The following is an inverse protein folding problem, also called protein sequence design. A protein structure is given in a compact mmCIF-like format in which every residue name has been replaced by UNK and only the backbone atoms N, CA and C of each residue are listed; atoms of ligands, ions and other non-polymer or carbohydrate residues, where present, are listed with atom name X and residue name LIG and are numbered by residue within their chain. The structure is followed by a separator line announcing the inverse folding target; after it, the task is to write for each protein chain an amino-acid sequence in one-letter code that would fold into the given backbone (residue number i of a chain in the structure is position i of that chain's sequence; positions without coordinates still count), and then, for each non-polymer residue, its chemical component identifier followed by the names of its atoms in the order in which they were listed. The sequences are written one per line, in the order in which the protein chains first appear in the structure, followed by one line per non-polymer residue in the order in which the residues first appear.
data_IF_813696464924
#
_entry.id   IF_813696464924
#
_cell.length_a   1.000
_cell.length_b   1.000
_cell.length_c   1.000
_cell.angle_alpha   90.00
_cell.angle_beta   90.00
_cell.angle_gamma   90.00
#
_symmetry.space_group_name_H-M   'P 1'
#
loop_
_entity.id
_entity.type
_entity.pdbx_description
1 polymer ?
#
# COMPACT_ATOMS: atom_id res chain seq x y z
N UNK A 1 -1.46 -31.90 4.03
CA UNK A 1 -2.93 -30.40 3.12
C UNK A 1 -3.66 -30.92 2.19
N UNK A 2 -3.45 -31.98 1.50
CA UNK A 2 -4.49 -32.50 0.35
C UNK A 2 -5.22 -33.35 0.75
N UNK A 3 -4.91 -34.26 1.57
CA UNK A 3 -6.35 -35.38 3.18
C UNK A 3 -6.93 -34.18 3.63
N UNK A 4 -7.12 -33.50 4.14
CA UNK A 4 -7.88 -32.31 4.63
C UNK A 4 -8.94 -32.21 3.74
N UNK A 5 -8.23 -31.56 2.41
CA UNK A 5 -9.22 -30.75 1.40
C UNK A 5 -9.96 -31.67 0.78
N UNK A 6 -9.70 -32.90 0.41
CA UNK A 6 -10.39 -34.50 0.24
C UNK A 6 -11.62 -34.61 0.75
N UNK A 7 -11.33 -35.03 2.16
CA UNK A 7 -12.04 -35.37 3.16
C UNK A 7 -13.05 -34.32 2.78
N UNK A 8 -12.93 -33.03 2.59
CA UNK A 8 -14.00 -32.11 3.12
C UNK A 8 -14.66 -32.13 1.77
N UNK A 9 -14.36 -32.13 0.77
CA UNK A 9 -14.65 -31.59 -0.44
C UNK A 9 -15.72 -33.33 -0.97
N UNK A 10 -15.36 -34.53 -0.67
CA UNK A 10 -16.62 -35.59 -0.21
C UNK A 10 -17.35 -35.66 0.52
N UNK A 11 -17.50 -35.15 1.66
CA UNK A 11 -18.40 -34.79 2.29
C UNK A 11 -19.90 -33.73 2.25
N UNK A 12 -18.71 -32.59 1.32
CA UNK A 12 -19.94 -30.76 1.44
C UNK A 12 -20.11 -31.51 -0.06
N UNK A 13 -19.51 -31.74 -0.59
CA UNK A 13 -19.40 -31.91 -2.63
C UNK A 13 -18.96 -30.13 -3.08
N UNK A 14 -18.55 -29.65 -2.32
CA UNK A 14 -18.04 -28.32 -2.51
C UNK A 14 -16.75 -27.84 -2.21
N UNK A 15 -15.49 -27.00 -3.21
CA UNK A 15 -14.78 -26.83 -3.36
C UNK A 15 -14.68 -26.09 -1.90
N UNK A 16 -13.08 -26.65 -1.34
CA UNK A 16 -12.24 -25.73 -0.37
C UNK A 16 -12.40 -24.29 -0.99
N UNK A 17 -12.56 -23.13 -0.34
CA UNK A 17 -12.48 -21.67 -0.37
C UNK A 17 -12.22 -21.08 1.15
N UNK A 18 -11.26 -20.26 0.78
CA UNK A 18 -10.31 -20.16 1.68
C UNK A 18 -11.91 -18.73 2.88
N UNK A 19 -12.59 -18.34 1.89
CA UNK A 19 -13.89 -17.77 2.46
C UNK A 19 -15.14 -18.54 3.28
N UNK A 20 -14.91 -19.17 2.78
CA UNK A 20 -16.02 -20.14 3.47
C UNK A 20 -15.48 -20.73 5.28
N UNK A 21 -14.30 -21.00 4.88
CA UNK A 21 -13.28 -21.83 6.26
C UNK A 21 -12.90 -20.44 7.08
N UNK A 22 -12.77 -18.72 6.33
CA UNK A 22 -12.98 -17.80 7.45
C UNK A 22 -14.19 -17.32 8.11
N UNK A 23 -15.31 -18.02 7.75
CA UNK A 23 -16.14 -17.58 8.42
C UNK A 23 -16.77 -18.59 9.47
N UNK A 24 -16.44 -19.46 8.81
CA UNK A 24 -16.56 -20.95 10.27
C UNK A 24 -15.71 -20.14 10.79
N UNK A 25 -14.39 -20.00 11.15
CA UNK A 25 -14.10 -19.53 12.22
C UNK A 25 -14.09 -18.08 13.14
N UNK A 26 -14.33 -17.50 12.18
CA UNK A 26 -15.20 -16.28 12.84
C UNK A 26 -16.12 -16.31 13.74
N UNK A 27 -17.19 -17.61 13.35
CA UNK A 27 -18.09 -17.75 14.25
C UNK A 27 -17.87 -18.93 15.27
N UNK A 28 -17.01 -19.00 15.29
CA UNK A 28 -15.95 -20.30 16.33
C UNK A 28 -15.86 -19.53 17.69
N UNK A 29 -16.65 -19.58 19.11
CA UNK A 29 -16.53 -19.23 20.50
C UNK A 29 -15.05 -18.68 20.59
N UNK A 30 -14.14 -19.29 20.88
CA UNK A 30 -12.92 -19.16 20.77
C UNK A 30 -12.73 -17.75 20.59
N UNK A 31 -12.76 -17.18 19.41
CA UNK A 31 -12.26 -16.13 18.46
C UNK A 31 -13.59 -15.01 18.95
N UNK A 32 -14.60 -15.29 19.44
CA UNK A 32 -16.29 -14.16 19.56
C UNK A 32 -15.62 -13.53 20.73
N UNK A 33 -15.27 -14.19 21.51
CA UNK A 33 -14.75 -13.91 23.02
C UNK A 33 -13.91 -12.77 23.33
N UNK A 34 -12.63 -13.01 22.55
CA UNK A 34 -11.70 -12.20 22.74
C UNK A 34 -11.97 -10.37 22.46
N UNK A 35 -12.84 -10.37 21.29
CA UNK A 35 -13.04 -9.07 21.14
C UNK A 35 -13.74 -8.13 22.07
N UNK A 36 -14.13 -8.70 23.06
CA UNK A 36 -14.78 -7.72 24.43
C UNK A 36 -14.43 -8.00 25.57
N UNK A 37 -13.26 -8.80 26.03
CA UNK A 37 -11.93 -8.13 27.41
C UNK A 37 -11.52 -7.43 26.94
N UNK A 38 -11.07 -6.35 27.98
CA UNK A 38 -10.23 -5.55 28.33
C UNK A 38 -9.46 -6.12 28.80
N UNK A 39 -7.92 -5.99 28.65
CA UNK A 39 -6.95 -6.92 29.23
C UNK A 39 -7.35 -6.34 31.03
N UNK A 40 -7.57 -7.30 31.94
CA UNK A 40 -6.92 -6.89 33.24
C UNK A 40 -5.91 -7.30 33.14
N UNK A 41 -5.22 -6.23 33.64
CA UNK A 41 -4.07 -5.60 33.54
C UNK A 41 -3.76 -6.62 34.60
N UNK A 42 -2.72 -7.50 34.60
CA UNK A 42 -1.81 -7.54 36.14
C UNK A 42 -1.42 -6.39 36.91
N UNK A 43 -2.26 -5.98 38.19
CA UNK A 43 -1.60 -4.93 38.97
C UNK A 43 -0.28 -5.85 39.65
N UNK A 44 0.94 -6.01 38.83
CA UNK A 44 1.86 -6.49 39.89
C UNK A 44 2.54 -5.24 39.99
N UNK A 45 2.72 -4.99 41.44
CA UNK A 45 3.39 -3.81 42.17
C UNK A 45 5.41 -3.88 41.55
N UNK A 46 5.73 -2.59 41.85
CA UNK A 46 7.16 -3.12 41.41
C UNK A 46 8.25 -3.37 42.37
N UNK A 47 9.40 -4.71 41.86
CA UNK A 47 10.71 -4.22 42.75
C UNK A 47 11.35 -3.42 42.19
N UNK A 48 11.51 -2.45 43.42
CA UNK A 48 12.94 -0.78 43.55
C UNK A 48 14.05 -1.36 43.42
N UNK A 49 14.72 -0.69 43.08
CA UNK A 49 16.37 -0.39 42.15
C UNK A 49 17.30 -1.22 41.96
N UNK A 50 17.63 -0.24 40.75
CA UNK A 50 19.04 0.10 40.84
C UNK A 50 19.10 1.22 39.80
N UNK A 51 19.98 1.96 40.26
CA UNK A 51 20.71 3.19 39.51
C UNK A 51 21.66 3.22 39.74
N UNK A 52 23.25 3.56 38.77
CA UNK A 52 23.93 4.33 39.15
C UNK A 52 24.54 5.01 37.77
N UNK A 53 25.81 5.57 37.70
CA UNK A 53 25.93 7.52 37.50
C UNK A 53 26.05 7.79 36.70
N UNK A 54 25.86 9.21 36.25
CA UNK A 54 26.17 9.61 34.72
C UNK A 54 27.30 10.59 35.16
N UNK A 55 28.46 10.48 34.07
CA UNK A 55 29.34 11.33 34.31
C UNK A 55 29.35 12.73 33.41
N UNK A 56 29.57 14.01 34.39
CA UNK A 56 29.11 15.04 34.23
C UNK A 56 30.55 15.81 33.98
N UNK A 57 30.87 16.40 32.52
CA UNK A 57 31.72 17.51 32.48
C UNK A 57 31.93 17.44 30.73
N UNK A 58 31.76 18.97 30.17
CA UNK A 58 31.68 20.22 30.95
C UNK A 58 31.45 21.31 29.11
N UNK A 59 30.86 22.74 29.74
CA UNK A 59 31.16 23.34 28.02
C UNK A 59 32.70 24.38 28.06
N UNK A 60 32.90 24.40 27.48
CA UNK A 60 32.63 25.79 26.43
C UNK A 60 32.65 25.28 24.81
N UNK A 61 32.25 26.21 23.49
CA UNK A 61 33.09 27.15 23.65
C UNK A 61 31.75 27.58 22.05
N UNK A 62 31.69 29.18 22.31
CA UNK A 62 30.60 29.73 21.31
C UNK A 62 31.88 30.03 20.23
N UNK A 63 31.75 29.73 18.95
CA UNK A 63 32.41 30.82 17.78
C UNK A 63 31.39 31.62 17.49
N UNK A 64 31.38 32.94 17.13
CA UNK A 64 30.39 34.18 16.74
C UNK A 64 30.11 33.58 15.57
N UNK A 65 28.90 34.63 15.01
CA UNK A 65 28.38 34.63 13.77
C UNK A 65 29.45 35.62 12.74
N UNK A 66 30.25 35.19 12.29
CA UNK A 66 30.90 36.36 11.16
C UNK A 66 30.11 36.31 10.45
N UNK A 67 29.61 37.64 10.39
CA UNK A 67 29.01 38.13 9.50
C UNK A 67 29.96 38.66 8.41
N UNK A 68 29.79 38.32 7.33
CA UNK A 68 30.76 38.70 6.04
C UNK A 68 30.31 38.33 4.75
N UNK A 69 29.19 38.67 3.60
CA UNK A 69 29.53 38.20 2.42
C UNK A 69 27.80 38.38 1.53
N UNK A 70 27.50 39.35 1.24
CA UNK A 70 26.20 39.72 0.41
C UNK A 70 26.77 39.01 -0.63
N UNK A 71 25.96 37.83 -0.94
CA UNK A 71 25.46 37.63 -2.17
C UNK A 71 24.17 37.24 -2.67
N UNK A 72 23.24 38.04 -2.68
CA UNK A 72 21.85 38.23 -3.24
C UNK A 72 21.72 37.52 -4.27
N UNK A 73 21.28 35.95 -4.19
CA UNK A 73 20.92 35.20 -4.69
C UNK A 73 19.42 34.83 -4.15
N UNK A 74 18.64 35.82 -3.94
CA UNK A 74 17.23 35.92 -3.62
C UNK A 74 16.50 35.55 -4.74
N UNK A 75 16.60 34.56 -5.42
CA UNK A 75 16.11 34.12 -6.56
C UNK A 75 14.46 34.30 -5.88
N UNK A 76 13.88 35.04 -6.39
CA UNK A 76 12.09 35.22 -5.66
C UNK A 76 11.36 33.99 -6.63
N UNK A 77 11.26 32.78 -5.64
CA UNK A 77 10.39 31.91 -5.93
C UNK A 77 9.28 32.31 -5.53
N UNK A 78 8.54 33.88 -6.03
CA UNK A 78 7.34 34.23 -6.06
C UNK A 78 6.88 34.00 -6.86
N UNK A 79 6.88 33.51 -8.01
CA UNK A 79 6.36 33.17 -9.57
C UNK A 79 6.19 31.68 -9.03
N UNK A 80 5.59 30.83 -8.48
CA UNK A 80 5.36 29.08 -8.70
C UNK A 80 4.27 29.63 -8.40
N UNK A 81 3.84 28.51 -9.47
CA UNK A 81 2.07 28.64 -9.25
C UNK A 81 1.88 27.83 -8.18
N UNK A 82 0.73 27.79 -6.89
CA UNK A 82 0.58 27.28 -6.08
C UNK A 82 0.44 25.67 -6.24
N UNK A 83 -0.11 24.96 -7.70
CA UNK A 83 0.25 23.62 -7.99
C UNK A 83 1.48 23.14 -7.66
N UNK A 84 2.39 24.01 -8.41
CA UNK A 84 3.86 23.74 -8.43
C UNK A 84 4.41 23.25 -6.84
N UNK A 85 3.87 24.02 -6.11
CA UNK A 85 4.36 24.17 -4.27
C UNK A 85 3.36 22.97 -3.65
N UNK A 86 2.49 22.90 -4.16
CA UNK A 86 1.78 21.22 -3.63
C UNK A 86 2.46 20.13 -4.02
N UNK A 87 2.54 20.29 -5.35
CA UNK A 87 3.50 18.80 -6.18
C UNK A 87 4.73 18.60 -5.77
N UNK A 88 5.50 19.32 -5.16
CA UNK A 88 6.84 19.54 -4.64
C UNK A 88 6.74 19.19 -3.37
N UNK A 89 5.95 19.52 -2.19
CA UNK A 89 5.48 18.97 -1.02
C UNK A 89 4.89 17.73 -0.95
N UNK A 90 4.05 17.51 -1.94
CA UNK A 90 3.28 15.86 -1.86
C UNK A 90 4.42 14.44 -2.50
N UNK A 91 5.37 15.43 -3.27
CA UNK A 91 6.77 14.36 -3.95
C UNK A 91 7.38 13.83 -2.77
N UNK A 92 7.95 15.06 -1.60
CA UNK A 92 8.69 15.27 -0.49
C UNK A 92 7.99 14.04 0.26
N UNK A 93 6.75 13.64 0.46
CA UNK A 93 6.25 13.42 1.51
C UNK A 93 6.26 11.97 1.16
N UNK A 94 5.87 11.78 -0.09
CA UNK A 94 5.94 10.28 -0.74
C UNK A 94 7.34 9.78 -0.81
N UNK A 95 8.41 10.60 -0.65
CA UNK A 95 9.54 10.07 -0.66
C UNK A 95 10.19 9.77 0.63
N UNK A 96 9.82 10.43 1.52
CA UNK A 96 9.87 10.10 2.67
C UNK A 96 9.51 8.86 3.22
N UNK A 97 7.90 9.12 3.04
CA UNK A 97 7.13 7.70 3.57
C UNK A 97 7.43 6.36 2.58
N UNK A 98 8.08 6.55 1.55
CA UNK A 98 8.76 5.31 0.78
C UNK A 98 10.24 4.91 1.44
N UNK A 99 10.83 6.23 2.03
CA UNK A 99 11.90 5.70 2.80
C UNK A 99 11.90 5.08 4.11
N UNK A 100 10.54 5.28 4.68
CA UNK A 100 10.13 4.90 6.41
C UNK A 100 10.04 3.36 6.43
N UNK A 101 8.81 3.04 5.09
CA UNK A 101 8.43 1.65 4.72
C UNK A 101 9.56 0.80 4.00
N UNK A 102 10.80 1.18 3.78
CA UNK A 102 12.10 0.72 3.26
C UNK A 102 12.74 0.01 4.75
N UNK A 103 12.57 0.87 5.70
CA UNK A 103 13.56 1.00 7.01
C UNK A 103 12.91 0.14 7.63
N UNK A 104 11.19 0.22 7.66
CA UNK A 104 10.32 -0.94 8.67
C UNK A 104 10.86 -2.08 7.62
N UNK A 105 10.50 -2.45 6.93
CA UNK A 105 11.04 -3.58 5.66
C UNK A 105 12.73 -3.99 5.93
N UNK A 106 13.28 -3.73 6.47
CA UNK A 106 14.48 -3.83 6.58
C UNK A 106 15.27 -4.40 8.42
N UNK A 107 14.48 -3.71 8.51
CA UNK A 107 14.29 -4.05 10.09
C UNK A 107 13.82 -5.81 10.34
N UNK A 108 12.62 -5.68 9.81
CA UNK A 108 12.56 -7.49 10.24
C UNK A 108 13.59 -8.27 9.60
N UNK A 109 14.23 -8.13 8.30
CA UNK A 109 15.39 -8.73 7.79
C UNK A 109 16.50 -9.49 8.66
N UNK A 110 16.72 -8.13 9.35
CA UNK A 110 17.79 -8.58 10.44
C UNK A 110 17.58 -9.11 11.12
N UNK A 111 15.97 -9.46 11.80
CA UNK A 111 15.72 -10.67 12.83
C UNK A 111 15.61 -12.25 12.22
N UNK A 112 15.69 -12.15 11.33
CA UNK A 112 15.87 -13.51 10.57
C UNK A 112 17.41 -14.48 10.82
N UNK A 113 17.27 -14.91 11.48
CA UNK A 113 18.73 -15.55 11.85
C UNK A 113 19.28 -16.58 10.61
N UNK A 114 18.26 -16.85 10.15
CA UNK A 114 18.99 -17.99 9.06
C UNK A 114 19.31 -17.15 7.84
N UNK A 115 20.06 -17.18 7.77
CA UNK A 115 21.17 -16.94 6.06
C UNK A 115 20.27 -16.48 4.43
N UNK A 116 19.49 -18.34 4.38
CA UNK A 116 19.33 -18.64 3.13
C UNK A 116 17.51 -17.86 3.02
N UNK A 117 16.53 -17.98 4.60
CA UNK A 117 15.80 -16.95 4.62
C UNK A 117 15.68 -16.05 3.91
N UNK A 118 16.69 -14.83 4.75
CA UNK A 118 17.32 -13.76 4.42
C UNK A 118 17.27 -13.30 2.72
N UNK A 119 18.02 -14.20 2.58
CA UNK A 119 18.35 -13.99 0.56
C UNK A 119 16.81 -14.23 -0.11
N UNK A 120 16.14 -14.89 0.43
CA UNK A 120 14.47 -14.85 -0.62
C UNK A 120 13.87 -13.98 -0.18
N UNK A 121 14.02 -13.53 1.05
CA UNK A 121 13.28 -12.25 1.13
C UNK A 121 13.73 -11.14 0.54
N UNK A 122 15.16 -11.05 0.31
CA UNK A 122 15.48 -9.85 -0.11
C UNK A 122 15.34 -10.54 -1.77
N UNK A 123 15.38 -10.60 -2.33
CA UNK A 123 14.94 -10.89 -3.47
C UNK A 123 13.59 -10.81 -3.93
N UNK A 124 12.52 -11.35 -2.82
CA UNK A 124 11.18 -11.26 -3.44
C UNK A 124 10.73 -9.80 -2.79
N UNK A 125 11.72 -9.37 -1.94
CA UNK A 125 11.37 -7.50 -1.85
C UNK A 125 11.68 -7.05 -3.33
N UNK A 126 13.29 -7.36 -3.78
CA UNK A 126 13.62 -6.41 -4.75
C UNK A 126 12.54 -6.69 -6.10
N UNK A 127 12.17 -8.04 -6.38
CA UNK A 127 11.11 -8.43 -6.91
C UNK A 127 9.66 -7.56 -7.38
N UNK A 128 9.11 -6.98 -6.18
CA UNK A 128 8.10 -6.42 -5.92
C UNK A 128 8.52 -4.80 -6.06
N UNK A 129 9.70 -4.39 -5.76
CA UNK A 129 9.80 -3.28 -5.87
C UNK A 129 10.16 -3.12 -7.61
N UNK A 130 10.71 -3.37 -7.91
CA UNK A 130 11.07 -3.35 -9.67
C UNK A 130 9.65 -3.73 -10.27
N UNK A 131 8.64 -4.13 -9.99
CA UNK A 131 7.12 -4.61 -10.39
C UNK A 131 6.42 -3.21 -10.51
N UNK A 132 6.47 -2.78 -9.30
CA UNK A 132 5.98 -1.43 -8.66
C UNK A 132 6.37 -0.31 -9.62
N UNK A 133 7.58 0.01 -10.15
CA UNK A 133 8.52 1.08 -10.61
C UNK A 133 8.16 0.40 -12.27
N UNK A 134 8.63 -0.16 -12.37
CA UNK A 134 8.16 -0.75 -13.97
C UNK A 134 6.28 -0.17 -14.20
N UNK A 135 5.25 -0.38 -13.18
CA UNK A 135 3.84 -0.32 -13.20
C UNK A 135 3.62 0.89 -13.31
N UNK A 136 4.49 2.17 -12.28
CA UNK A 136 4.30 3.62 -12.43
C UNK A 136 4.99 4.06 -13.60
N UNK A 137 6.20 3.47 -14.45
CA UNK A 137 6.54 4.10 -15.58
C UNK A 137 5.89 3.41 -16.87
N UNK A 138 5.37 2.51 -16.71
CA UNK A 138 3.79 2.22 -17.64
C UNK A 138 3.00 2.96 -17.66
N UNK A 139 1.80 3.64 -16.48
CA UNK A 139 1.21 4.13 -16.12
C UNK A 139 1.43 5.97 -16.90
N UNK A 140 2.83 6.15 -16.73
CA UNK A 140 3.13 7.20 -16.89
C UNK A 140 3.25 7.33 -18.44
N UNK A 141 3.74 6.64 -19.24
CA UNK A 141 3.68 6.17 -20.59
C UNK A 141 2.12 6.64 -21.21
N UNK A 142 0.92 5.84 -20.32
CA UNK A 142 -0.29 6.26 -20.96
C UNK A 142 -0.75 6.93 -20.73
N UNK A 143 -0.50 8.03 -19.58
CA UNK A 143 -0.54 9.24 -19.05
C UNK A 143 -0.21 10.28 -20.59
N UNK A 144 1.18 10.28 -20.84
CA UNK A 144 1.72 10.85 -22.02
C UNK A 144 1.22 10.83 -23.50
N UNK A 145 0.67 9.24 -24.03
CA UNK A 145 0.45 8.71 -25.30
C UNK A 145 -1.47 9.43 -25.02
N UNK A 146 -2.04 8.92 -23.96
CA UNK A 146 -3.41 9.66 -24.45
C UNK A 146 -3.72 10.96 -24.08
N UNK A 147 -2.94 11.64 -23.77
CA UNK A 147 -2.95 13.61 -23.67
C UNK A 147 -2.87 13.62 -24.94
N UNK A 148 -2.52 12.93 -25.83
CA UNK A 148 -2.25 13.34 -27.17
C UNK A 148 -3.26 13.43 -28.27
N UNK A 149 -4.37 12.79 -27.92
CA UNK A 149 -5.44 12.25 -28.58
C UNK A 149 -7.02 13.02 -27.93
N UNK A 150 -6.69 13.79 -26.82
CA UNK A 150 -7.74 14.49 -26.71
C UNK A 150 -7.77 15.86 -27.15
N UNK A 151 -7.61 16.15 -27.95
CA UNK A 151 -7.39 17.75 -28.79
C UNK A 151 -8.17 17.60 -30.01
N UNK A 152 -8.40 16.82 -30.80
CA UNK A 152 -9.05 16.87 -32.36
C UNK A 152 -10.67 16.07 -32.35
N UNK A 153 -11.67 16.68 -31.54
CA UNK A 153 -13.14 15.96 -31.81
C UNK A 153 -14.35 17.40 -31.38
N UNK A 154 -13.76 18.55 -31.89
CA UNK A 154 -14.42 19.96 -32.23
C UNK A 154 -15.46 19.49 -33.51
N UNK A 155 -16.33 18.09 -32.51
CA UNK A 155 -17.76 17.90 -33.21
C UNK A 155 -18.72 19.14 -33.74
N UNK A 156 -19.12 19.67 -34.95
CA UNK A 156 -19.99 20.44 -35.37
C UNK A 156 -21.28 20.36 -34.46
N UNK A 157 -21.70 20.73 -34.14
CA UNK A 157 -23.21 20.90 -33.38
C UNK A 157 -24.59 20.83 -34.57
N UNK A 158 -24.72 19.33 -35.02
CA UNK A 158 -25.87 19.22 -35.51
C UNK A 158 -27.31 19.18 -35.00
N UNK A 159 -27.68 20.15 -34.77
CA UNK A 159 -28.74 20.28 -34.60
C UNK A 159 -30.16 19.74 -35.51
N UNK A 160 -30.81 18.76 -34.96
CA UNK A 160 -31.81 18.35 -36.32
C UNK A 160 -32.48 17.01 -35.41
N UNK A 161 -33.25 17.55 -34.90
CA UNK A 161 -34.23 16.29 -34.32
C UNK A 161 -34.89 14.93 -35.19
N UNK A 162 -34.71 14.07 -34.49
CA UNK A 162 -35.28 12.94 -34.80
C UNK A 162 -35.67 12.27 -33.64
N UNK A 163 -37.15 12.15 -33.83
CA UNK A 163 -38.30 11.56 -33.06
C UNK A 163 -38.14 9.64 -33.31
N UNK A 164 -38.78 9.54 -31.76
CA UNK A 164 -39.03 7.86 -31.95
C UNK A 164 -38.29 6.64 -32.84
N UNK A 165 -37.88 5.68 -32.27
CA UNK A 165 -38.92 4.57 -32.16
C UNK A 165 -37.43 3.29 -31.02
N UNK A 166 -38.05 3.08 -29.87
CA UNK A 166 -38.41 2.00 -29.69
C UNK A 166 -37.83 0.62 -30.68
N UNK A 167 -37.42 -0.23 -29.87
CA UNK A 167 -37.73 -1.60 -30.59
C UNK A 167 -35.98 -2.37 -29.87
N UNK A 168 -36.89 -3.20 -28.79
CA UNK A 168 -36.44 -4.65 -28.19
C UNK A 168 -34.72 -4.78 -27.84
N UNK A 169 -34.78 -5.25 -26.49
CA UNK A 169 -33.82 -5.65 -26.01
C UNK A 169 -33.96 -7.51 -26.44
N UNK A 170 -32.84 -7.79 -26.45
CA UNK A 170 -32.63 -9.22 -26.58
C UNK A 170 -31.88 -10.05 -25.23
N UNK A 171 -32.99 -10.83 -24.73
CA UNK A 171 -32.30 -11.51 -23.61
C UNK A 171 -31.85 -12.82 -23.94
N UNK A 172 -30.44 -12.90 -23.50
CA UNK A 172 -29.61 -13.81 -24.04
C UNK A 172 -29.76 -14.79 -22.16
N UNK A 173 -30.71 -15.48 -22.30
CA UNK A 173 -30.38 -16.61 -21.39
C UNK A 173 -29.97 -17.77 -22.08
N UNK A 174 -28.32 -18.09 -21.93
CA UNK A 174 -27.94 -19.27 -22.94
C UNK A 174 -26.87 -20.24 -21.64
N UNK A 175 -27.66 -21.19 -21.13
CA UNK A 175 -27.15 -22.47 -21.06
C UNK A 175 -25.59 -22.91 -20.36
N UNK A 176 -25.93 -24.03 -19.43
CA UNK A 176 -24.36 -24.08 -19.08
C UNK A 176 -24.94 -25.57 -19.29
N UNK A 177 -23.67 -26.35 -20.04
CA UNK A 177 -23.57 -27.68 -20.70
C UNK A 177 -22.56 -28.26 -19.63
N UNK A 178 -22.76 -29.46 -19.04
CA UNK A 178 -22.48 -30.57 -18.81
C UNK A 178 -20.87 -30.60 -18.29
N UNK A 179 -21.12 -30.96 -16.84
CA UNK A 179 -20.91 -32.53 -16.93
C UNK A 179 -20.40 -33.29 -17.92
N UNK A 180 -19.20 -33.24 -17.92
CA UNK A 180 -18.20 -35.13 -18.62
C UNK A 180 -16.86 -34.64 -18.29
N UNK A 181 -15.99 -35.31 -17.84
CA UNK A 181 -14.90 -36.14 -18.14
C UNK A 181 -14.13 -37.08 -17.05
N UNK A 182 -14.19 -38.19 -17.28
CA UNK A 182 -13.77 -39.39 -16.69
C UNK A 182 -12.00 -39.05 -15.78
#
# INVERSE_FOLDING_TARGET
MKIAKEAYYNETRKLFTFEQCWNILRDHKKWKDHSGKKPLMPTEAPPSASAPPLPISGPPEAPSPSANGDNEESICLIGLTEELRVALQHAQVQMEHKKMENHIMNKDLDLLTDEISRQYFEMKKRKIMDTLEAQEHAHLLDLANNSSQSSICSHPLQNGNSLASDIDMPNNTCIDPGLECL
#
